data_IF_659766576068
#
_entry.id   IF_659766576068
#
_cell.length_a   1.000
_cell.length_b   1.000
_cell.length_c   1.000
_cell.angle_alpha   90.00
_cell.angle_beta   90.00
_cell.angle_gamma   90.00
#
_symmetry.space_group_name_H-M   'P 1'
#
loop_
_entity.id
_entity.type
_entity.pdbx_description
1 polymer ?
#
# COMPACT_ATOMS: atom_id res chain seq x y z
N UNK A 1 -22.97 0.00 -6.17
CA UNK A 1 -20.96 0.02 -6.22
C UNK A 1 -21.17 0.76 -7.83
N UNK A 2 -20.16 1.88 -7.42
CA UNK A 2 -19.41 2.47 -9.02
C UNK A 2 -18.28 1.16 -9.72
N UNK A 3 -18.20 1.50 -10.98
CA UNK A 3 -16.87 0.76 -11.17
C UNK A 3 -15.70 1.29 -10.85
N UNK A 4 -15.66 2.66 -10.62
CA UNK A 4 -14.45 3.45 -9.77
C UNK A 4 -14.39 3.05 -8.40
N UNK A 5 -15.15 2.51 -7.67
CA UNK A 5 -15.12 2.20 -5.94
C UNK A 5 -14.18 0.73 -6.23
N UNK A 6 -14.91 -0.29 -7.25
CA UNK A 6 -14.12 -1.24 -7.43
C UNK A 6 -12.61 -1.77 -8.09
N UNK A 7 -12.49 -0.92 -8.92
CA UNK A 7 -11.25 -0.46 -9.55
C UNK A 7 -10.27 -0.15 -8.45
N UNK A 8 -10.79 0.95 -7.70
CA UNK A 8 -9.55 1.87 -6.62
C UNK A 8 -9.12 0.67 -5.29
N UNK A 9 -10.00 0.02 -5.55
CA UNK A 9 -10.11 -1.25 -4.23
C UNK A 9 -9.17 -2.48 -4.70
N UNK A 10 -9.14 -3.04 -6.02
CA UNK A 10 -8.24 -3.95 -6.49
C UNK A 10 -6.86 -3.06 -6.09
N UNK A 11 -6.91 -2.22 -7.06
CA UNK A 11 -5.90 -1.20 -6.84
C UNK A 11 -5.17 -0.99 -5.15
N UNK A 12 -5.40 -0.82 -4.73
CA UNK A 12 -5.10 -0.80 -2.91
C UNK A 12 -4.71 -2.14 -2.53
N UNK A 13 -5.46 -3.05 -2.67
CA UNK A 13 -5.44 -4.40 -2.55
C UNK A 13 -4.22 -4.70 -2.92
N UNK A 14 -3.92 -4.72 -4.13
CA UNK A 14 -2.57 -4.75 -5.34
C UNK A 14 -1.31 -3.93 -4.93
N UNK A 15 -1.32 -2.75 -4.19
CA UNK A 15 -0.90 -1.69 -3.78
C UNK A 15 0.03 -2.72 -2.69
N UNK A 16 -0.66 -3.21 -1.72
CA UNK A 16 -0.28 -3.79 -0.51
C UNK A 16 0.56 -4.89 -0.92
N UNK A 17 0.25 -5.75 -1.95
CA UNK A 17 1.06 -6.92 -2.57
C UNK A 17 2.36 -6.59 -2.41
N UNK A 18 2.11 -5.59 -3.49
CA UNK A 18 3.12 -4.94 -4.33
C UNK A 18 4.65 -4.88 -3.43
N UNK A 19 4.06 -3.91 -1.97
CA UNK A 19 4.58 -3.57 -1.02
C UNK A 19 5.36 -4.40 -0.61
N UNK A 20 4.73 -5.64 0.23
CA UNK A 20 5.60 -7.27 0.77
C UNK A 20 6.08 -7.52 -0.44
N UNK A 21 5.94 -7.89 -1.73
CA UNK A 21 6.95 -8.42 -3.02
C UNK A 21 8.12 -7.43 -2.82
N UNK A 22 8.08 -6.20 -2.85
CA UNK A 22 9.65 -5.32 -2.84
C UNK A 22 10.28 -5.51 -1.92
N UNK A 23 9.88 -5.49 -0.61
CA UNK A 23 10.23 -6.11 0.71
C UNK A 23 11.04 -7.07 1.00
N UNK A 24 10.60 -8.25 0.09
CA UNK A 24 10.87 -9.53 -0.09
C UNK A 24 11.83 -9.96 -0.77
N UNK A 25 11.90 -8.96 -2.25
CA UNK A 25 13.30 -8.67 -2.77
C UNK A 25 14.50 -7.85 -2.53
N UNK A 26 14.09 -7.23 -0.89
CA UNK A 26 14.72 -6.50 -0.81
C UNK A 26 15.56 -5.14 -0.95
N UNK A 27 14.70 -5.06 -2.02
CA UNK A 27 14.08 -3.54 -2.25
C UNK A 27 13.45 -2.37 -1.57
N UNK A 28 13.50 -1.47 -1.36
CA UNK A 28 12.24 -0.96 -1.17
C UNK A 28 12.47 0.56 -2.02
N UNK A 29 11.33 0.53 -3.07
CA UNK A 29 11.32 1.35 -3.80
C UNK A 29 10.74 2.64 -3.90
N UNK A 30 10.30 2.98 -2.33
CA UNK A 30 10.14 4.43 -2.16
C UNK A 30 11.17 4.91 -1.43
N UNK A 31 12.42 4.15 -1.00
CA UNK A 31 13.60 4.57 -0.32
C UNK A 31 14.68 4.63 -1.45
N UNK A 32 14.59 3.91 -2.58
CA UNK A 32 15.56 4.18 -3.90
C UNK A 32 15.50 5.42 -4.38
N UNK A 33 13.98 5.77 -4.81
CA UNK A 33 13.36 7.24 -5.35
C UNK A 33 13.88 8.13 -4.39
N UNK A 34 13.66 8.32 -3.32
CA UNK A 34 13.83 9.12 -2.17
C UNK A 34 15.38 9.40 -2.05
N UNK A 35 16.02 8.70 -1.94
CA UNK A 35 17.72 8.87 -2.09
C UNK A 35 18.33 9.31 -2.98
N UNK A 36 17.99 8.90 -4.13
CA UNK A 36 18.46 9.32 -5.19
C UNK A 36 17.65 10.88 -5.45
N UNK A 37 17.05 11.27 -5.42
CA UNK A 37 16.20 12.42 -5.44
C UNK A 37 17.17 13.12 -4.05
N UNK A 38 17.28 12.51 -3.01
CA UNK A 38 17.79 13.54 -1.92
C UNK A 38 19.31 13.79 -2.29
N UNK A 39 19.80 12.63 -3.22
CA UNK A 39 21.29 12.42 -3.92
C UNK A 39 21.69 14.12 -4.78
N UNK A 40 21.11 13.99 -5.77
CA UNK A 40 20.53 15.42 -6.57
C UNK A 40 20.61 16.33 -5.98
N UNK A 41 19.20 16.23 -5.40
CA UNK A 41 19.12 17.51 -3.87
C UNK A 41 20.73 18.33 -3.11
N UNK A 42 21.31 17.53 -2.20
CA UNK A 42 22.60 17.67 -1.95
C UNK A 42 23.90 17.95 -2.84
N UNK A 43 23.49 17.37 -3.99
CA UNK A 43 24.97 17.84 -4.56
C UNK A 43 24.19 19.02 -5.61
N UNK A 44 23.41 19.92 -5.65
CA UNK A 44 22.80 21.21 -6.17
C UNK A 44 22.46 21.97 -5.02
N UNK A 45 22.97 21.43 -4.35
CA UNK A 45 22.67 22.61 -2.73
C UNK A 45 22.76 22.19 -1.61
N UNK A 46 24.04 22.09 -0.95
CA UNK A 46 24.32 21.08 0.15
C UNK A 46 24.18 21.23 1.38
N UNK A 47 23.75 22.89 1.62
CA UNK A 47 23.68 23.75 2.92
C UNK A 47 22.10 23.49 3.12
N UNK A 48 21.31 23.18 1.97
CA UNK A 48 19.81 23.31 2.48
C UNK A 48 19.17 22.41 3.36
N UNK A 49 18.50 22.30 4.54
CA UNK A 49 17.82 21.69 5.35
C UNK A 49 16.26 21.00 4.70
N UNK A 50 16.27 21.22 3.23
CA UNK A 50 15.59 20.18 2.61
C UNK A 50 15.71 19.11 2.58
N UNK A 51 16.73 18.18 2.94
CA UNK A 51 16.95 16.80 2.93
C UNK A 51 16.16 16.18 3.94
N UNK A 52 15.51 16.97 5.24
CA UNK A 52 14.65 16.41 6.29
C UNK A 52 13.15 16.47 5.35
N UNK A 53 13.47 17.19 4.15
CA UNK A 53 11.93 16.77 3.86
C UNK A 53 11.44 15.52 2.74
N UNK A 54 12.45 15.18 2.03
CA UNK A 54 12.66 13.61 1.87
C UNK A 54 12.76 12.74 2.68
N UNK A 55 12.50 12.76 3.83
CA UNK A 55 12.51 11.76 4.83
C UNK A 55 10.70 12.11 5.42
N UNK A 56 10.47 13.09 5.74
CA UNK A 56 8.72 13.13 6.43
C UNK A 56 7.95 13.02 5.11
N UNK A 57 8.15 13.04 4.00
CA UNK A 57 7.73 13.36 3.02
C UNK A 57 6.95 11.99 2.74
N UNK A 58 7.79 10.82 2.67
CA UNK A 58 7.35 9.05 2.46
C UNK A 58 6.51 8.51 3.69
N UNK A 59 6.46 9.13 4.61
CA UNK A 59 6.01 8.75 6.33
C UNK A 59 4.44 9.53 5.70
N UNK A 60 4.52 11.14 5.15
CA UNK A 60 3.38 11.29 5.28
C UNK A 60 2.81 10.89 4.24
N UNK A 61 3.42 10.20 2.86
CA UNK A 61 2.52 9.52 1.96
C UNK A 61 2.04 8.23 2.29
N UNK A 62 3.04 7.48 3.36
CA UNK A 62 2.25 5.91 3.98
C UNK A 62 1.04 6.48 4.92
N UNK A 63 1.02 7.35 5.52
CA UNK A 63 -0.17 7.95 6.56
C UNK A 63 -1.04 8.20 5.77
N UNK A 64 -1.02 9.26 4.36
CA UNK A 64 -2.47 9.40 3.83
C UNK A 64 -2.79 8.42 3.19
N UNK A 65 -1.88 7.22 2.55
CA UNK A 65 -2.33 5.97 2.28
C UNK A 65 -3.15 5.31 3.15
N UNK A 66 -2.37 5.01 4.21
CA UNK A 66 -3.22 4.09 5.07
C UNK A 66 -4.60 4.47 5.76
N UNK A 67 -4.80 5.79 6.03
CA UNK A 67 -6.23 6.60 6.35
C UNK A 67 -6.88 6.42 4.88
N UNK A 68 -7.12 6.86 3.36
CA UNK A 68 -7.66 6.63 2.38
C UNK A 68 -8.14 5.29 2.50
N UNK A 69 -7.05 3.76 3.17
CA UNK A 69 -7.44 2.84 3.10
C UNK A 69 -8.19 2.60 3.50
N UNK A 70 -8.27 2.99 5.22
CA UNK A 70 -9.28 3.03 6.25
C UNK A 70 -10.79 3.58 5.93
N UNK A 71 -10.87 5.21 5.38
CA UNK A 71 -11.89 5.47 5.21
C UNK A 71 -12.78 4.76 3.77
N UNK A 72 -12.14 4.12 3.15
CA UNK A 72 -13.14 3.30 1.84
C UNK A 72 -13.46 1.98 2.18
N UNK A 73 -12.54 1.43 2.87
CA UNK A 73 -12.46 -0.11 3.36
C UNK A 73 -12.94 -0.68 4.93
N UNK A 74 -13.16 0.57 5.79
CA UNK A 74 -13.01 0.39 7.15
C UNK A 74 -12.03 -0.72 7.19
N UNK A 75 -11.94 -1.28 9.07
CA UNK A 75 -11.15 -2.26 9.52
C UNK A 75 -10.98 -3.73 8.68
N UNK A 76 -12.24 -4.06 7.97
CA UNK A 76 -11.83 -5.49 6.99
C UNK A 76 -11.00 -4.86 5.88
N UNK A 77 -11.37 -3.81 4.88
CA UNK A 77 -10.42 -3.27 4.13
C UNK A 77 -8.71 -3.12 4.42
N UNK A 78 -9.02 -2.89 5.93
CA UNK A 78 -7.13 -2.84 6.19
C UNK A 78 -6.66 -4.66 6.79
N UNK A 79 -7.54 -5.21 6.99
CA UNK A 79 -6.90 -6.86 7.06
C UNK A 79 -6.48 -7.08 5.44
N UNK A 80 -7.84 -6.85 4.62
CA UNK A 80 -7.21 -7.23 3.03
C UNK A 80 -6.00 -7.07 2.81
N UNK A 81 -5.96 -5.32 2.93
CA UNK A 81 -4.37 -5.02 2.59
C UNK A 81 -3.28 -5.75 3.33
N UNK A 82 -2.86 -5.63 4.54
CA UNK A 82 -2.48 -6.95 5.42
C UNK A 82 -2.27 -8.05 4.84
N UNK A 83 -3.31 -8.75 4.23
CA UNK A 83 -3.01 -10.56 3.78
C UNK A 83 -2.62 -10.20 3.21
N UNK A 84 -2.76 -9.63 1.66
CA UNK A 84 -2.14 -8.35 0.48
C UNK A 84 -0.45 -8.81 0.74
N UNK A 85 -0.55 -7.87 1.81
CA UNK A 85 0.96 -7.61 1.70
C UNK A 85 1.80 -8.93 2.45
N UNK A 86 1.62 -9.36 3.15
CA UNK A 86 2.05 -10.98 3.66
C UNK A 86 2.07 -11.98 2.46
N UNK A 87 0.89 -11.61 1.55
CA UNK A 87 0.78 -12.68 0.28
C UNK A 87 2.25 -12.15 -0.29
N UNK A 88 1.95 -10.75 -0.94
CA UNK A 88 3.72 -9.88 -1.37
C UNK A 88 4.96 -10.70 -0.74
N UNK A 89 4.99 -10.65 0.46
CA UNK A 89 6.60 -11.30 1.54
C UNK A 89 6.84 -12.67 1.09
N UNK A 90 5.71 -13.23 1.14
CA UNK A 90 5.70 -14.80 0.36
C UNK A 90 5.88 -15.30 -1.15
N UNK A 91 5.62 -14.29 -2.03
CA UNK A 91 5.66 -14.40 -3.13
C UNK A 91 6.94 -15.22 -3.36
N UNK A 92 8.83 -14.83 -2.92
CA UNK A 92 9.98 -15.46 -3.20
C UNK A 92 10.02 -17.29 -2.52
N UNK A 93 9.41 -16.77 -1.35
CA UNK A 93 9.67 -18.18 -0.11
C UNK A 93 8.56 -19.34 -1.05
N UNK A 94 7.27 -18.93 -0.64
CA UNK A 94 6.13 -19.87 -1.15
C UNK A 94 5.54 -19.47 -1.95
N UNK A 95 5.52 -19.32 -3.60
CA UNK A 95 4.89 -18.55 -4.73
C UNK A 95 3.19 -19.13 -4.32
N UNK A 96 3.00 -20.34 -4.39
CA UNK A 96 1.63 -20.97 -4.10
C UNK A 96 1.06 -20.24 -2.97
N UNK A 97 1.29 -19.93 -1.98
CA UNK A 97 0.64 -19.35 -0.79
C UNK A 97 0.51 -18.49 -0.51
N UNK A 98 1.24 -17.65 -1.50
CA UNK A 98 0.95 -16.18 -2.11
C UNK A 98 -0.06 -15.81 -3.05
N UNK A 99 -0.48 -16.64 -3.84
CA UNK A 99 -1.42 -16.02 -4.85
C UNK A 99 -2.51 -16.82 -4.25
N UNK A 100 -2.77 -18.00 -3.19
CA UNK A 100 -4.12 -17.82 -1.86
C UNK A 100 -4.12 -16.52 -1.69
N UNK A 101 -3.26 -16.50 -0.56
CA UNK A 101 -3.50 -14.69 -0.30
C UNK A 101 -3.58 -14.00 -0.54
N UNK A 102 -3.35 -13.58 -1.80
CA UNK A 102 -3.72 -12.58 -2.76
C UNK A 102 -5.36 -13.01 -3.28
N UNK A 103 -5.68 -13.96 -3.98
CA UNK A 103 -7.05 -14.61 -4.18
C UNK A 103 -7.97 -14.39 -2.51
N UNK A 104 -7.47 -14.43 -1.64
CA UNK A 104 -8.51 -14.42 0.00
C UNK A 104 -8.40 -13.31 0.41
N UNK A 105 -7.47 -12.16 -0.27
CA UNK A 105 -7.54 -10.69 0.00
C UNK A 105 -8.11 -9.47 -1.23
N UNK A 106 -8.59 -10.01 -1.92
CA UNK A 106 -9.33 -9.60 -2.85
C UNK A 106 -10.97 -9.97 -2.64
N UNK A 107 -11.19 -11.35 -2.64
CA UNK A 107 -12.20 -11.83 -1.58
C UNK A 107 -12.72 -10.96 -0.78
N UNK A 108 -12.09 -10.85 0.75
CA UNK A 108 -12.17 -10.22 1.88
C UNK A 108 -12.60 -8.87 1.19
N UNK A 109 -11.51 -8.03 0.44
CA UNK A 109 -11.72 -7.23 0.09
C UNK A 109 -12.81 -6.44 -0.53
N UNK A 110 -13.64 -6.86 -1.46
CA UNK A 110 -14.84 -6.84 -1.74
C UNK A 110 -16.12 -6.69 -0.69
N UNK A 111 -16.15 -8.17 -0.18
CA UNK A 111 -17.31 -7.81 0.92
C UNK A 111 -17.10 -7.12 1.96
N UNK A 112 -15.58 -6.35 2.14
CA UNK A 112 -15.13 -5.17 3.08
C UNK A 112 -16.51 -3.83 2.90
N UNK A 113 -16.69 -3.84 1.20
CA UNK A 113 -16.96 -2.74 0.60
C UNK A 113 -18.88 -3.05 1.29
N UNK A 114 -19.43 -3.87 0.91
CA UNK A 114 -20.91 -4.45 0.97
C UNK A 114 -21.07 -3.94 2.33
N UNK A 115 -20.08 -4.04 3.59
CA UNK A 115 -20.66 -4.05 4.67
C UNK A 115 -20.50 -2.09 5.31
N UNK A 116 -20.17 -1.58 5.06
CA UNK A 116 -19.69 -0.80 4.77
C UNK A 116 -20.56 0.46 4.27
N UNK A 117 -21.05 0.19 2.98
CA UNK A 117 -21.88 0.57 2.65
C UNK A 117 -23.41 0.07 2.95
N UNK A 118 -23.51 -0.85 3.44
CA UNK A 118 -24.72 -0.98 4.60
C UNK A 118 -25.02 -0.25 6.00
N UNK A 119 -23.59 -0.02 6.26
CA UNK A 119 -23.70 0.93 7.84
C UNK A 119 -24.41 2.44 7.15
N UNK A 120 -24.41 2.79 5.87
CA UNK A 120 -24.61 4.31 5.83
C UNK A 120 -26.03 4.67 5.48
N UNK A 121 -26.90 3.94 6.06
CA UNK A 121 -28.51 4.00 5.58
C UNK A 121 -29.32 4.36 7.52
N UNK A 122 -28.55 4.17 8.35
CA UNK A 122 -28.43 4.28 9.66
C UNK A 122 -28.25 5.29 10.51
#
# INVERSE_FOLDING_TARGET
MTKSEVFFKEFIIGLGFFSGFWIAVGVNPETVIFESLRTVMETLNPDSGFSFMFTLFPLLLTIGSVMGAYAMGGKIGMIAIGIAFVGGLLLISAPLFSVILLVIAMMIGSVAVESNHAGAWF
#
